data_IF_703248575622
#
_entry.id   IF_703248575622
#
_cell.length_a   1.000
_cell.length_b   1.000
_cell.length_c   1.000
_cell.angle_alpha   90.00
_cell.angle_beta   90.00
_cell.angle_gamma   90.00
#
_symmetry.space_group_name_H-M   'P 1'
#
loop_
_entity.id
_entity.type
_entity.pdbx_description
1 polymer ?
#
# COMPACT_ATOMS: atom_id res chain seq x y z
N UNK A 1 -20.15 23.75 -28.38
CA UNK A 1 -20.85 23.44 -26.68
C UNK A 1 -19.07 22.45 -26.66
N UNK A 2 -18.55 22.81 -25.12
CA UNK A 2 -17.29 21.87 -24.96
C UNK A 2 -18.32 21.03 -23.77
N UNK A 3 -18.65 19.86 -24.46
CA UNK A 3 -19.09 18.38 -23.73
C UNK A 3 -17.92 18.45 -22.31
N UNK A 4 -18.53 19.39 -21.20
CA UNK A 4 -17.93 18.92 -19.92
C UNK A 4 -17.98 17.66 -19.52
N UNK A 5 -17.11 16.45 -19.54
CA UNK A 5 -17.14 15.14 -19.06
C UNK A 5 -17.92 15.88 -17.38
N UNK A 6 -18.56 14.79 -16.51
CA UNK A 6 -18.83 14.30 -15.14
C UNK A 6 -17.58 14.05 -14.69
N UNK A 7 -17.26 15.18 -13.76
CA UNK A 7 -15.90 14.54 -12.70
C UNK A 7 -15.40 13.32 -12.64
N UNK A 8 -14.90 12.60 -12.87
CA UNK A 8 -14.37 11.47 -12.05
C UNK A 8 -13.82 11.90 -11.05
N UNK A 9 -14.75 10.54 -10.05
CA UNK A 9 -14.23 10.30 -8.82
C UNK A 9 -12.99 9.34 -8.35
N UNK A 10 -11.51 10.07 -9.30
CA UNK A 10 -10.47 8.58 -9.43
C UNK A 10 -10.71 8.09 -8.05
N UNK A 11 -10.37 9.10 -7.11
CA UNK A 11 -10.36 7.94 -5.36
C UNK A 11 -11.17 7.05 -5.00
N UNK A 12 -12.53 7.29 -5.44
CA UNK A 12 -13.48 6.12 -5.49
C UNK A 12 -13.07 5.18 -6.39
N UNK A 13 -12.33 5.45 -7.69
CA UNK A 13 -12.41 3.96 -8.23
C UNK A 13 -11.53 3.11 -8.01
N UNK A 14 -10.39 3.89 -7.42
CA UNK A 14 -8.99 3.19 -7.21
C UNK A 14 -9.40 2.34 -5.62
N UNK A 15 -10.06 2.92 -5.01
CA UNK A 15 -10.46 2.44 -3.78
C UNK A 15 -11.20 0.75 -4.34
N UNK A 16 -12.30 1.09 -4.87
CA UNK A 16 -13.10 0.03 -5.48
C UNK A 16 -12.08 -1.29 -6.64
N UNK A 17 -10.69 -0.51 -7.29
CA UNK A 17 -10.22 -1.37 -8.21
C UNK A 17 -9.17 -2.09 -7.09
N UNK A 18 -8.68 -1.39 -6.26
CA UNK A 18 -8.06 -2.10 -5.03
C UNK A 18 -8.73 -3.30 -4.19
N UNK A 19 -10.12 -3.07 -4.06
CA UNK A 19 -10.84 -3.79 -3.32
C UNK A 19 -11.24 -5.49 -4.28
N UNK A 20 -11.24 -5.26 -5.71
CA UNK A 20 -11.03 -6.19 -6.41
C UNK A 20 -10.11 -6.90 -6.68
N UNK A 21 -9.25 -6.37 -6.55
CA UNK A 21 -7.71 -6.91 -6.75
C UNK A 21 -7.19 -7.86 -5.81
N UNK A 22 -7.69 -7.07 -4.09
CA UNK A 22 -7.33 -7.77 -2.98
C UNK A 22 -8.39 -9.24 -3.05
N UNK A 23 -9.87 -9.23 -3.64
CA UNK A 23 -10.27 -10.37 -3.46
C UNK A 23 -9.91 -11.21 -4.92
N UNK A 24 -9.71 -10.95 -5.44
CA UNK A 24 -8.95 -11.28 -6.89
C UNK A 24 -7.84 -12.46 -6.73
N UNK A 25 -6.76 -11.75 -5.54
CA UNK A 25 -5.58 -11.99 -5.20
C UNK A 25 -6.13 -13.16 -3.50
N UNK A 26 -6.93 -12.92 -3.18
CA UNK A 26 -7.25 -13.82 -2.48
C UNK A 26 -7.53 -15.51 -3.16
N UNK A 27 -8.72 -14.96 -4.13
CA UNK A 27 -9.22 -16.13 -4.97
C UNK A 27 -8.17 -17.29 -5.53
N UNK A 28 -7.74 -16.79 -6.29
CA UNK A 28 -6.12 -16.86 -6.68
C UNK A 28 -4.81 -17.83 -5.88
N UNK A 29 -4.86 -16.94 -5.07
CA UNK A 29 -4.33 -17.92 -3.44
C UNK A 29 -4.85 -18.91 -3.21
N UNK A 30 -6.30 -19.00 -3.31
CA UNK A 30 -7.12 -20.76 -2.69
C UNK A 30 -7.23 -21.41 -3.75
N UNK A 31 -6.66 -20.90 -5.02
CA UNK A 31 -7.19 -21.83 -6.26
C UNK A 31 -5.79 -22.14 -6.35
N UNK A 32 -4.88 -21.79 -5.74
CA UNK A 32 -2.96 -22.60 -5.96
C UNK A 32 -2.75 -22.02 -7.30
N UNK A 33 -3.11 -20.89 -7.64
CA UNK A 33 -2.55 -20.00 -8.89
C UNK A 33 -1.20 -19.91 -8.70
N UNK A 34 -0.85 -19.21 -7.36
CA UNK A 34 0.66 -18.73 -7.35
C UNK A 34 1.52 -19.86 -6.94
N UNK A 35 0.85 -20.95 -6.81
CA UNK A 35 1.78 -22.55 -7.02
C UNK A 35 2.52 -22.78 -8.33
N UNK A 36 1.87 -22.04 -9.10
CA UNK A 36 2.29 -22.61 -10.53
C UNK A 36 3.73 -21.36 -10.92
N UNK A 37 3.63 -20.11 -10.03
CA UNK A 37 4.19 -19.23 -10.63
C UNK A 37 5.64 -19.69 -9.97
N UNK A 38 7.06 -19.29 -10.94
CA UNK A 38 8.03 -19.15 -9.94
C UNK A 38 8.51 -18.01 -9.03
N UNK A 39 8.98 -18.29 -7.99
CA UNK A 39 9.71 -17.28 -7.25
C UNK A 39 10.25 -15.54 -7.64
N UNK A 40 10.52 -15.70 -9.40
CA UNK A 40 10.83 -14.73 -9.80
C UNK A 40 9.79 -14.03 -10.36
N UNK A 41 8.58 -14.64 -11.09
CA UNK A 41 7.27 -13.90 -11.02
C UNK A 41 6.59 -13.26 -10.10
N UNK A 42 6.62 -14.77 -9.07
CA UNK A 42 6.06 -13.47 -7.72
C UNK A 42 7.00 -12.35 -7.43
N UNK A 43 8.17 -12.44 -7.35
CA UNK A 43 8.66 -11.10 -7.08
C UNK A 43 8.23 -10.15 -8.32
N UNK A 44 8.18 -10.87 -9.64
CA UNK A 44 7.89 -9.52 -10.34
C UNK A 44 6.38 -8.84 -10.21
N UNK A 45 5.55 -10.04 -10.23
CA UNK A 45 4.64 -8.83 -9.97
C UNK A 45 4.36 -8.41 -8.37
N UNK A 46 5.03 -8.86 -7.16
CA UNK A 46 4.71 -7.49 -6.19
C UNK A 46 5.36 -6.61 -6.64
N UNK A 47 6.73 -6.23 -7.27
CA UNK A 47 7.43 -5.01 -7.79
C UNK A 47 6.68 -4.38 -8.89
N UNK A 48 5.76 -4.91 -9.57
CA UNK A 48 5.11 -4.84 -10.49
C UNK A 48 3.63 -3.66 -9.60
N UNK A 49 3.04 -4.62 -8.74
CA UNK A 49 2.15 -3.75 -7.94
C UNK A 49 2.91 -2.45 -7.03
N UNK A 50 4.03 -2.59 -6.44
CA UNK A 50 4.64 -1.70 -6.02
C UNK A 50 4.82 -0.54 -6.46
N UNK A 51 5.10 -0.39 -7.69
CA UNK A 51 5.80 0.51 -8.99
C UNK A 51 4.49 1.26 -9.32
N UNK A 52 2.85 0.47 -9.80
CA UNK A 52 2.30 1.20 -10.42
C UNK A 52 1.21 1.90 -9.24
N UNK A 53 1.26 1.39 -8.04
CA UNK A 53 0.77 1.94 -6.81
C UNK A 53 1.56 2.96 -6.52
N UNK A 54 2.75 2.95 -6.46
CA UNK A 54 3.59 4.36 -5.97
C UNK A 54 3.77 5.25 -7.52
N UNK A 55 3.97 4.69 -8.36
CA UNK A 55 3.07 5.84 -10.04
C UNK A 55 1.56 6.22 -9.48
N UNK A 56 0.61 5.64 -9.47
CA UNK A 56 -0.67 5.86 -9.42
C UNK A 56 -0.52 7.11 -8.50
N UNK A 57 -0.07 6.52 -6.91
CA UNK A 57 -0.05 7.84 -5.90
C UNK A 57 0.63 9.45 -6.38
N UNK A 58 1.95 9.28 -7.00
CA UNK A 58 2.28 10.60 -7.09
C UNK A 58 2.00 10.95 -8.61
N UNK A 59 1.87 10.06 -9.51
CA UNK A 59 1.10 11.19 -10.90
C UNK A 59 0.41 11.64 -10.61
N UNK A 60 -1.30 10.73 -10.42
CA UNK A 60 -2.44 11.16 -10.16
C UNK A 60 -2.85 12.37 -9.12
N UNK A 61 -3.07 13.80 -9.99
CA UNK A 61 -3.78 14.56 -8.97
C UNK A 61 -4.31 14.80 -8.02
N UNK A 62 -5.69 13.83 -8.56
CA UNK A 62 -6.64 13.81 -8.02
C UNK A 62 -6.54 12.94 -6.61
N UNK A 63 -5.82 11.98 -6.75
CA UNK A 63 -5.18 11.16 -5.70
C UNK A 63 -4.52 11.96 -4.69
N UNK A 64 -3.16 12.43 -4.74
CA UNK A 64 -2.21 13.62 -4.03
C UNK A 64 -3.52 13.89 -3.32
N UNK A 65 -3.97 14.83 -4.11
CA UNK A 65 -4.91 16.23 -3.34
C UNK A 65 -5.90 15.49 -2.55
N UNK A 66 -6.59 14.52 -2.75
CA UNK A 66 -7.44 13.48 -1.89
C UNK A 66 -6.31 12.92 -0.65
N UNK A 67 -5.14 12.83 -0.89
CA UNK A 67 -4.42 11.94 0.00
C UNK A 67 -4.26 13.38 0.99
N UNK A 68 -3.62 14.58 0.59
CA UNK A 68 -3.22 15.62 1.18
C UNK A 68 -4.21 15.97 2.35
N UNK A 69 -5.49 15.94 2.02
CA UNK A 69 -6.46 15.90 3.16
C UNK A 69 -6.92 15.26 4.58
N UNK A 70 -6.00 13.86 4.40
CA UNK A 70 -5.95 13.15 5.34
C UNK A 70 -4.97 13.28 6.80
N UNK A 71 -5.63 12.98 7.58
CA UNK A 71 -4.63 13.33 9.09
C UNK A 71 -3.22 12.52 8.87
N UNK A 72 -2.17 13.19 9.24
CA UNK A 72 -1.10 11.92 9.61
C UNK A 72 -1.27 10.80 10.36
N UNK A 73 -2.54 11.02 11.42
CA UNK A 73 -2.86 10.15 12.08
C UNK A 73 -3.71 9.13 11.65
N UNK A 74 -4.15 8.91 10.54
CA UNK A 74 -5.38 8.33 9.19
C UNK A 74 -4.33 6.83 8.48
N UNK A 75 -2.92 8.66 8.35
CA UNK A 75 -1.84 7.43 7.40
C UNK A 75 -0.92 6.23 8.73
N UNK A 76 -0.97 6.64 9.43
CA UNK A 76 -0.59 5.87 10.74
C UNK A 76 -0.91 4.61 11.00
N UNK A 77 -2.56 4.88 11.26
CA UNK A 77 -3.11 3.96 11.94
C UNK A 77 -3.32 2.46 10.30
N UNK A 78 -3.61 3.24 8.78
CA UNK A 78 -3.65 2.58 7.73
C UNK A 78 -2.18 1.12 7.84
N UNK A 79 -1.23 2.25 8.17
CA UNK A 79 -0.14 1.43 7.96
C UNK A 79 0.65 0.36 9.10
N UNK A 80 -0.01 0.51 10.05
CA UNK A 80 -0.17 0.05 11.65
C UNK A 80 -1.38 -1.32 11.31
N UNK A 81 -2.60 -1.41 10.68
CA UNK A 81 -3.84 -2.32 9.93
C UNK A 81 -2.74 -2.95 8.95
N UNK A 82 -1.99 -2.40 7.88
CA UNK A 82 -1.33 -3.24 7.21
C UNK A 82 -0.52 -3.93 7.42
N UNK A 83 0.45 -3.59 8.40
CA UNK A 83 1.63 -4.38 8.59
C UNK A 83 1.17 -5.25 9.98
N UNK A 84 -0.33 -5.45 10.47
CA UNK A 84 -0.59 -6.58 11.16
C UNK A 84 -1.30 -7.14 10.45
N UNK A 85 -1.64 -7.40 9.42
CA UNK A 85 -1.88 -8.13 8.65
C UNK A 85 -1.13 -8.41 7.84
N UNK A 86 0.07 -8.18 7.43
CA UNK A 86 1.28 -8.39 6.86
C UNK A 86 1.82 -9.75 7.82
N UNK A 87 1.92 -9.56 9.25
CA UNK A 87 2.54 -10.48 10.53
C UNK A 87 1.70 -10.96 10.46
N UNK A 88 0.28 -10.84 10.89
CA UNK A 88 -0.51 -12.10 10.67
C UNK A 88 -0.37 -13.24 9.87
N UNK A 89 -0.51 -13.01 8.53
CA UNK A 89 -0.43 -14.20 7.57
C UNK A 89 0.48 -14.39 7.11
N UNK A 90 1.57 -13.51 7.72
CA UNK A 90 3.12 -14.47 7.45
C UNK A 90 3.30 -15.55 8.77
N UNK A 91 2.94 -15.40 9.69
CA UNK A 91 2.83 -16.22 10.69
C UNK A 91 2.01 -17.27 11.16
N UNK A 92 0.55 -17.16 9.65
CA UNK A 92 -0.01 -18.27 10.02
C UNK A 92 0.54 -19.42 8.36
N UNK A 93 1.05 -18.63 7.60
CA UNK A 93 1.81 -19.23 6.75
C UNK A 93 2.72 -20.13 6.94
N UNK A 94 3.88 -19.53 7.79
CA UNK A 94 4.65 -20.42 8.12
C UNK A 94 3.87 -21.58 9.28
N UNK A 95 3.36 -20.98 10.35
CA UNK A 95 2.61 -22.53 10.55
C UNK A 95 2.07 -23.17 10.16
N UNK A 96 1.17 -23.47 8.92
CA UNK A 96 0.99 -24.34 8.07
C UNK A 96 1.57 -24.66 7.29
N UNK A 97 2.56 -24.16 7.14
CA UNK A 97 3.99 -24.91 6.00
C UNK A 97 4.57 -25.88 6.93
N UNK A 98 4.51 -25.77 8.14
CA UNK A 98 5.75 -26.21 9.16
C UNK A 98 7.12 -25.64 9.40
N UNK A 99 6.95 -24.07 9.46
CA UNK A 99 8.29 -23.51 8.91
C UNK A 99 8.83 -23.80 7.80
N UNK A 100 8.24 -25.11 6.44
CA UNK A 100 9.21 -24.78 5.22
C UNK A 100 8.63 -23.48 4.34
N UNK A 101 9.64 -22.10 4.68
CA UNK A 101 9.06 -21.33 3.40
C UNK A 101 9.10 -21.59 2.35
N UNK A 102 9.79 -21.73 1.57
CA UNK A 102 9.23 -21.85 0.20
C UNK A 102 7.68 -22.02 -0.25
N UNK A 103 7.07 -23.64 0.62
CA UNK A 103 5.93 -23.89 0.60
C UNK A 103 4.84 -22.45 0.74
N UNK A 104 5.56 -22.23 2.32
CA UNK A 104 4.72 -20.87 2.52
C UNK A 104 4.71 -19.80 1.79
N UNK A 105 5.84 -19.26 0.50
CA UNK A 105 5.95 -18.29 -0.37
C UNK A 105 4.74 -18.36 -1.58
N UNK A 106 4.28 -19.50 -2.16
CA UNK A 106 3.25 -19.20 -2.97
C UNK A 106 1.75 -20.20 -2.38
N UNK A 107 1.72 -20.40 -0.96
CA UNK A 107 0.41 -20.64 -0.61
C UNK A 107 -0.27 -19.46 0.17
N UNK A 108 -1.66 -19.89 0.10
CA UNK A 108 -2.08 -19.08 1.03
C UNK A 108 -1.93 -19.19 2.99
N UNK A 109 -1.95 -17.82 3.38
CA UNK A 109 -1.93 -16.79 3.16
C UNK A 109 -0.90 -15.66 2.43
N UNK A 110 0.54 -16.35 2.77
CA UNK A 110 1.83 -15.96 2.37
C UNK A 110 1.53 -15.21 0.98
N UNK A 111 1.06 -15.98 -0.32
CA UNK A 111 1.07 -15.32 -1.38
C UNK A 111 0.30 -14.31 -1.78
N UNK A 112 -1.02 -13.91 -0.85
CA UNK A 112 -2.08 -12.76 -1.24
C UNK A 112 -0.61 -11.23 -0.47
N UNK A 113 -0.47 -11.72 0.94
CA UNK A 113 0.67 -10.84 1.64
C UNK A 113 1.99 -9.98 0.72
N UNK A 114 2.43 -11.17 -0.09
CA UNK A 114 3.74 -10.75 -0.98
C UNK A 114 3.26 -9.66 -2.05
N UNK A 115 1.90 -10.45 -3.04
CA UNK A 115 1.47 -9.89 -3.93
C UNK A 115 0.78 -8.55 -3.82
N UNK A 116 -0.31 -8.41 -2.62
CA UNK A 116 -0.91 -7.33 -2.59
C UNK A 116 -0.59 -6.44 -1.32
N UNK A 117 -0.33 -7.00 0.31
CA UNK A 117 -0.45 -6.22 1.43
C UNK A 117 1.37 -5.76 1.67
N UNK A 118 2.19 -6.23 1.27
CA UNK A 118 3.58 -5.58 0.98
C UNK A 118 3.66 -4.85 0.29
N UNK A 119 3.71 -4.81 -0.90
CA UNK A 119 3.56 -3.01 -2.06
C UNK A 119 2.99 -2.50 -1.67
N UNK A 120 1.44 -2.40 -0.76
CA UNK A 120 0.49 -1.50 -0.21
C UNK A 120 1.26 -0.93 1.15
N UNK A 121 1.71 -1.75 1.81
CA UNK A 121 2.59 -1.42 3.12
C UNK A 121 3.48 -0.13 2.69
N UNK A 122 4.37 -0.69 2.04
CA UNK A 122 5.87 -0.24 1.25
C UNK A 122 5.39 1.17 0.79
N UNK A 123 3.98 1.73 0.13
CA UNK A 123 3.77 2.56 -0.12
C UNK A 123 3.43 3.33 0.47
N UNK A 124 2.29 2.70 1.84
CA UNK A 124 2.24 3.68 2.84
C UNK A 124 3.01 4.03 3.95
N UNK A 125 3.95 3.33 3.72
CA UNK A 125 5.16 3.80 4.49
C UNK A 125 6.28 4.81 4.15
N UNK A 126 6.58 5.08 2.59
CA UNK A 126 7.02 6.35 1.77
C UNK A 126 5.90 7.31 1.92
N UNK A 127 4.64 7.28 2.19
CA UNK A 127 3.41 8.47 2.07
C UNK A 127 3.91 8.94 3.63
N UNK A 128 3.95 7.67 4.80
CA UNK A 128 4.11 8.37 6.43
C UNK A 128 5.64 9.12 5.78
N UNK A 129 6.46 8.63 6.09
CA UNK A 129 8.01 9.09 5.78
C UNK A 129 8.13 10.39 5.28
N UNK A 130 7.07 10.79 4.06
CA UNK A 130 7.57 12.24 3.16
C UNK A 130 6.27 12.99 4.33
N UNK A 131 5.26 12.36 4.79
CA UNK A 131 5.06 13.50 5.91
C UNK A 131 5.61 13.77 7.19
N UNK A 132 5.88 12.83 7.85
CA UNK A 132 6.68 13.28 9.07
C UNK A 132 8.21 14.45 8.53
N UNK A 133 8.71 13.92 7.62
CA UNK A 133 9.81 15.01 6.85
C UNK A 133 9.48 16.04 6.65
N UNK A 134 8.33 16.52 5.74
CA UNK A 134 7.96 17.53 5.71
C UNK A 134 7.57 18.76 6.58
N UNK A 135 7.53 17.90 8.01
CA UNK A 135 6.99 18.36 9.33
C UNK A 135 8.06 19.13 9.87
N UNK A 136 9.40 19.69 9.14
CA UNK A 136 10.34 19.93 10.12
C UNK A 136 10.06 21.97 10.56
N UNK A 137 10.57 21.96 11.46
CA UNK A 137 10.31 23.31 11.78
C UNK A 137 10.95 24.44 11.41
N UNK A 138 10.54 24.89 10.62
CA UNK A 138 11.93 26.18 9.94
C UNK A 138 10.94 27.76 10.62
N UNK A 139 10.06 27.29 11.39
CA UNK A 139 9.07 28.70 11.92
C UNK A 139 9.12 28.61 13.35
N UNK A 140 9.89 27.84 14.12
CA UNK A 140 9.93 28.06 15.29
C UNK A 140 11.40 28.83 15.79
N UNK A 141 12.29 29.03 14.64
CA UNK A 141 13.68 30.03 15.14
C UNK A 141 13.33 31.77 14.40
N UNK A 142 12.22 31.93 14.18
CA UNK A 142 11.90 33.39 14.07
C UNK A 142 11.00 34.07 15.01
N UNK A 143 10.89 34.15 16.17
CA UNK A 143 10.11 35.23 16.93
C UNK A 143 11.83 36.33 16.71
N UNK A 144 11.47 37.49 16.67
CA UNK A 144 12.26 38.34 16.81
C UNK A 144 12.33 38.63 18.16
N UNK A 145 13.50 38.71 19.48
CA UNK A 145 13.35 39.33 20.50
C UNK A 145 13.42 40.89 20.14
N UNK A 146 11.91 41.03 20.87
CA UNK A 146 11.52 42.40 21.21
C UNK A 146 12.27 42.57 21.93
N UNK A 147 13.54 43.50 22.60
CA UNK A 147 14.17 44.28 23.47
C UNK A 147 13.68 45.20 23.81
N UNK A 148 13.53 45.57 25.18
CA UNK A 148 12.45 46.58 25.32
C UNK A 148 13.67 47.97 25.41
#
# INVERSE_FOLDING_TARGET
MKRTLPPEDTPRILFVALGIWAVATVVAALQGVFAKLSLAEMGGLSLFAFVFASATTYLDRSLRDYLATRSTRSYLTFVIEVDLGVAIGTMIALGLAQGRVEAALTSFPLAVVIVFALPLAAVGHLLLAQRLLRRDPVHALRSPVVLP
#
